data_IF_052424717689
#
_entry.id   IF_052424717689
#
_cell.length_a   1.000
_cell.length_b   1.000
_cell.length_c   1.000
_cell.angle_alpha   90.00
_cell.angle_beta   90.00
_cell.angle_gamma   90.00
#
_symmetry.space_group_name_H-M   'P 1'
#
loop_
_entity.id
_entity.type
_entity.pdbx_description
1 polymer ?
#
# COMPACT_ATOMS: atom_id res chain seq x y z
N UNK A 1 -7.27 1.18 -8.57
CA UNK A 1 -7.17 -0.21 -8.19
C UNK A 1 -5.95 -1.35 -8.53
N UNK A 2 -5.24 -0.89 -9.42
CA UNK A 2 -4.50 -2.11 -9.73
C UNK A 2 -2.93 -1.43 -9.47
N UNK A 3 -2.76 -0.18 -8.89
CA UNK A 3 -1.53 0.20 -8.23
C UNK A 3 -1.51 -0.27 -6.57
N UNK A 4 -2.63 -0.13 -5.93
CA UNK A 4 -2.37 0.01 -4.98
C UNK A 4 -2.32 -1.95 -4.76
N UNK A 5 -2.82 -2.73 -5.40
CA UNK A 5 -2.06 -4.40 -5.20
C UNK A 5 -1.12 -4.70 -5.79
N UNK A 6 -0.94 -3.83 -6.88
CA UNK A 6 1.09 -3.57 -7.05
C UNK A 6 1.79 -3.27 -5.67
N UNK A 7 1.21 -2.37 -5.11
CA UNK A 7 2.35 -1.84 -3.74
C UNK A 7 2.40 -2.71 -2.82
N UNK A 8 1.19 -3.57 -2.67
CA UNK A 8 1.15 -4.29 -1.28
C UNK A 8 2.20 -5.56 -2.07
N UNK A 9 1.99 -6.07 -3.07
CA UNK A 9 2.64 -7.54 -4.40
C UNK A 9 3.91 -7.30 -3.99
N UNK A 10 4.57 -6.12 -4.38
CA UNK A 10 6.04 -5.84 -4.04
C UNK A 10 6.89 -5.36 -3.17
N UNK A 11 5.90 -4.97 -2.20
CA UNK A 11 6.28 -4.90 -0.54
C UNK A 11 6.72 -6.29 -0.09
N UNK A 12 5.48 -7.03 -0.40
CA UNK A 12 5.37 -8.21 0.10
C UNK A 12 6.18 -9.44 -0.65
N UNK A 13 7.16 -9.62 -1.35
CA UNK A 13 7.77 -10.04 -2.48
C UNK A 13 8.14 -11.34 -1.84
N UNK A 14 8.65 -11.48 -0.85
CA UNK A 14 9.36 -12.75 -0.14
C UNK A 14 8.21 -13.75 0.27
N UNK A 15 6.63 -13.25 0.76
CA UNK A 15 5.78 -13.81 1.14
C UNK A 15 4.07 -13.21 0.51
N UNK A 16 3.93 -12.90 -0.94
CA UNK A 16 3.07 -12.53 -1.40
C UNK A 16 1.28 -12.67 -1.15
N UNK A 17 0.99 -13.52 0.06
CA UNK A 17 0.22 -14.54 0.18
C UNK A 17 -1.24 -13.28 1.28
N UNK A 18 -1.58 -12.25 0.97
CA UNK A 18 -2.51 -11.48 2.25
C UNK A 18 -3.45 -12.14 2.73
N UNK A 19 -3.29 -12.14 4.07
CA UNK A 19 -4.61 -12.97 4.72
C UNK A 19 -6.25 -12.45 4.19
N UNK A 20 -6.80 -12.57 4.69
CA UNK A 20 -8.56 -12.16 4.36
C UNK A 20 -8.75 -10.92 4.88
N UNK A 21 -8.79 -10.88 5.85
CA UNK A 21 -8.36 -8.83 6.36
C UNK A 21 -7.67 -8.20 5.33
N UNK A 22 -6.13 -8.82 5.41
CA UNK A 22 -5.88 -7.85 4.12
C UNK A 22 -6.03 -7.69 3.04
N UNK A 23 -6.80 -8.92 2.68
CA UNK A 23 -7.46 -8.90 0.93
C UNK A 23 -8.81 -7.89 1.42
N UNK A 24 -9.86 -7.65 2.48
CA UNK A 24 -10.77 -7.02 2.32
C UNK A 24 -10.04 -5.44 2.52
N UNK A 25 -9.38 -5.18 3.78
CA UNK A 25 -8.48 -3.56 3.47
C UNK A 25 -8.30 -3.52 2.24
N UNK A 26 -7.41 -4.22 1.37
CA UNK A 26 -7.32 -3.64 -0.26
C UNK A 26 -8.21 -3.35 -1.01
N UNK A 27 -9.14 -4.72 -0.73
CA UNK A 27 -10.97 -4.25 -1.30
C UNK A 27 -11.53 -2.90 -1.25
N UNK A 28 -11.13 -1.99 -0.08
CA UNK A 28 -11.68 -1.68 0.82
C UNK A 28 -10.83 0.24 -0.38
N UNK A 29 -9.86 -0.08 0.39
CA UNK A 29 -8.46 1.12 -0.65
C UNK A 29 -8.72 0.97 -2.01
N UNK A 30 -8.95 0.04 -2.42
CA UNK A 30 -9.15 -0.15 -4.33
C UNK A 30 -10.69 0.63 -4.50
N UNK A 31 -11.23 0.18 -3.85
CA UNK A 31 -13.27 0.84 -4.35
C UNK A 31 -13.27 2.37 -4.05
N UNK A 32 -12.49 2.88 -2.93
CA UNK A 32 -12.18 4.06 -2.55
C UNK A 32 -11.08 4.87 -3.54
N UNK A 33 -9.81 4.56 -4.53
CA UNK A 33 -9.43 5.44 -5.15
C UNK A 33 -9.78 5.33 -6.44
N UNK A 34 -11.19 4.41 -6.44
CA UNK A 34 -12.15 3.98 -7.83
C UNK A 34 -12.93 5.37 -7.82
N UNK A 35 -13.46 5.87 -6.38
CA UNK A 35 -14.89 6.51 -6.32
C UNK A 35 -14.54 8.09 -6.80
N UNK A 36 -13.37 8.15 -7.01
CA UNK A 36 -13.56 9.79 -8.16
C UNK A 36 -14.15 9.28 -9.31
N UNK A 37 -14.29 8.61 -10.06
CA UNK A 37 -15.53 8.51 -11.01
C UNK A 37 -15.75 6.99 -12.00
N UNK A 38 -16.60 6.64 -11.41
CA UNK A 38 -17.39 5.49 -12.37
C UNK A 38 -16.53 4.50 -12.49
N UNK A 39 -16.22 3.62 -11.05
CA UNK A 39 -15.48 2.47 -11.83
C UNK A 39 -16.15 1.48 -10.36
N UNK A 40 -16.43 -0.23 -11.03
CA UNK A 40 -16.59 -1.50 -10.78
C UNK A 40 -15.91 -1.86 -9.35
N UNK A 41 -17.18 -1.72 -8.29
CA UNK A 41 -16.52 -1.97 -6.91
C UNK A 41 -15.60 -3.51 -6.63
N UNK A 42 -14.10 -3.42 -6.44
CA UNK A 42 -13.66 -4.17 -6.36
C UNK A 42 -14.05 -5.35 -4.75
N UNK A 43 -14.31 -6.90 -4.99
CA UNK A 43 -14.49 -7.71 -4.46
C UNK A 43 -13.04 -8.22 -3.68
N UNK A 44 -13.57 -8.99 -2.59
CA UNK A 44 -12.13 -9.88 -2.26
C UNK A 44 -12.18 -11.01 -3.15
N UNK A 45 -12.79 -11.84 -3.83
CA UNK A 45 -12.78 -12.64 -4.70
C UNK A 45 -11.79 -11.83 -5.56
N UNK A 46 -12.23 -10.84 -6.32
CA UNK A 46 -11.21 -10.20 -7.53
C UNK A 46 -9.99 -9.61 -6.80
N UNK A 47 -9.84 -9.46 -5.55
CA UNK A 47 -8.35 -9.51 -5.21
C UNK A 47 -7.94 -10.31 -5.28
N UNK A 48 -8.22 -11.55 -4.68
CA UNK A 48 -7.75 -13.28 -4.52
C UNK A 48 -7.25 -13.35 -5.92
N UNK A 49 -8.02 -13.72 -7.01
CA UNK A 49 -8.23 -13.85 -8.49
C UNK A 49 -6.26 -12.99 -9.03
N UNK A 50 -6.78 -11.67 -8.47
CA UNK A 50 -5.65 -10.75 -9.04
C UNK A 50 -4.51 -11.61 -8.74
N UNK A 51 -4.14 -11.61 -7.70
CA UNK A 51 -2.97 -12.12 -6.17
C UNK A 51 -2.46 -13.39 -7.26
N UNK A 52 -3.59 -14.25 -7.14
CA UNK A 52 -3.00 -15.81 -7.82
C UNK A 52 -2.14 -15.33 -8.68
N UNK A 53 -3.04 -14.82 -10.01
CA UNK A 53 -2.60 -14.37 -10.99
C UNK A 53 -1.16 -13.55 -11.62
N UNK A 54 -0.78 -13.16 -10.31
CA UNK A 54 0.42 -11.76 -10.33
C UNK A 54 1.23 -13.09 -10.10
N UNK A 55 1.45 -13.73 -8.76
CA UNK A 55 2.36 -14.45 -8.18
C UNK A 55 2.84 -15.46 -9.67
N UNK A 56 1.56 -16.03 -10.44
CA UNK A 56 1.75 -16.87 -11.39
C UNK A 56 2.89 -16.42 -12.61
N UNK A 57 2.38 -14.82 -12.64
CA UNK A 57 3.20 -14.07 -13.69
C UNK A 57 4.37 -13.67 -13.85
N UNK A 58 4.50 -13.59 -12.30
CA UNK A 58 6.12 -12.82 -11.49
C UNK A 58 6.92 -14.08 -11.66
N UNK A 59 6.50 -15.29 -11.20
CA UNK A 59 7.22 -16.09 -10.93
C UNK A 59 7.99 -16.81 -12.30
N UNK A 60 7.07 -16.57 -13.38
CA UNK A 60 7.12 -17.02 -14.47
C UNK A 60 8.40 -16.24 -15.90
N UNK A 61 8.35 -15.02 -15.26
CA UNK A 61 9.30 -13.61 -15.64
C UNK A 61 9.95 -12.91 -14.81
N UNK A 62 10.58 -13.17 -13.98
CA UNK A 62 11.19 -12.96 -12.95
C UNK A 62 12.09 -11.44 -13.70
N UNK A 63 12.88 -11.73 -14.10
CA UNK A 63 13.79 -10.24 -14.48
C UNK A 63 12.93 -9.65 -15.60
N UNK A 64 11.75 -9.88 -16.30
CA UNK A 64 10.38 -8.91 -17.19
C UNK A 64 10.29 -7.75 -16.11
N UNK A 65 9.84 -8.35 -14.75
CA UNK A 65 9.23 -7.68 -13.86
C UNK A 65 10.12 -7.13 -12.46
N UNK A 66 11.53 -6.96 -12.53
CA UNK A 66 12.17 -6.76 -11.76
C UNK A 66 12.83 -4.97 -12.07
N UNK A 67 12.45 -4.26 -13.06
CA UNK A 67 12.19 -2.79 -13.25
C UNK A 67 10.62 -2.17 -12.28
N UNK A 68 9.52 -3.27 -13.00
CA UNK A 68 8.65 -2.17 -12.19
C UNK A 68 8.38 -2.74 -10.37
N UNK A 69 9.01 -4.14 -9.92
CA UNK A 69 9.48 -4.28 -8.59
C UNK A 69 10.66 -2.90 -8.13
N UNK A 70 11.71 -2.93 -8.15
CA UNK A 70 12.15 -1.38 -8.50
C UNK A 70 11.12 -0.34 -8.16
N UNK A 71 10.08 0.17 -9.14
CA UNK A 71 9.91 1.42 -8.68
C UNK A 71 8.70 1.46 -7.78
N UNK A 72 8.31 -0.11 -7.46
CA UNK A 72 7.36 0.07 -6.44
C UNK A 72 8.12 -0.23 -5.09
N UNK A 73 9.35 -0.76 -4.97
CA UNK A 73 10.35 -0.73 -3.82
C UNK A 73 10.61 0.72 -3.84
N UNK A 74 11.53 1.50 -4.53
CA UNK A 74 11.60 2.75 -3.99
C UNK A 74 10.20 3.49 -3.71
N UNK A 75 9.00 3.53 -4.08
CA UNK A 75 7.66 4.12 -3.51
C UNK A 75 7.44 3.68 -2.40
N UNK A 76 7.62 2.61 -1.88
CA UNK A 76 7.24 2.13 -0.49
C UNK A 76 8.11 2.94 0.39
N UNK A 77 9.64 2.81 -0.01
CA UNK A 77 10.29 3.63 0.65
C UNK A 77 10.23 4.98 1.13
N UNK A 78 9.52 5.90 -0.25
CA UNK A 78 9.27 7.33 0.15
C UNK A 78 8.04 7.72 1.40
N UNK A 79 7.36 6.80 0.91
CA UNK A 79 6.16 6.81 1.62
C UNK A 79 6.25 6.44 3.30
N UNK A 80 7.07 5.46 3.78
CA UNK A 80 7.41 4.89 4.92
C UNK A 80 8.32 6.46 5.24
N UNK A 81 9.37 6.72 4.52
CA UNK A 81 10.11 7.95 5.32
C UNK A 81 8.73 9.17 5.50
N UNK A 82 7.77 9.80 4.88
CA UNK A 82 6.73 10.21 5.23
C UNK A 82 6.17 10.15 6.03
N UNK A 83 6.30 8.76 6.39
CA UNK A 83 4.91 8.01 7.71
C UNK A 83 5.84 8.97 8.39
N UNK A 84 6.76 8.14 8.64
CA UNK A 84 8.24 8.52 10.01
C UNK A 84 8.14 10.00 10.47
N UNK A 85 8.26 11.33 8.89
CA UNK A 85 8.39 12.12 9.15
C UNK A 85 7.09 12.80 9.62
N UNK A 86 5.62 12.35 9.20
CA UNK A 86 4.72 12.69 10.21
C UNK A 86 4.61 11.75 11.21
N UNK A 87 5.04 11.12 12.26
CA UNK A 87 4.53 10.58 13.34
C UNK A 87 5.73 11.91 13.86
N UNK A 88 7.01 11.90 13.61
CA UNK A 88 8.25 12.67 14.47
C UNK A 88 7.31 14.03 14.28
N UNK A 89 6.51 14.90 13.05
CA UNK A 89 5.98 16.03 13.34
C UNK A 89 5.18 15.56 14.62
N UNK A 90 4.11 14.47 14.62
CA UNK A 90 2.89 14.70 15.35
C UNK A 90 3.20 14.86 16.89
N UNK A 91 4.74 14.32 16.45
CA UNK A 91 5.28 13.62 18.49
C UNK A 91 5.64 15.08 19.44
N UNK A 92 5.82 16.35 18.65
CA UNK A 92 6.13 17.51 18.47
C UNK A 92 5.26 18.54 18.82
N UNK A 93 4.05 18.14 18.74
CA UNK A 93 3.01 19.24 19.12
C UNK A 93 2.41 19.55 20.65
N UNK A 94 3.04 18.29 21.46
CA UNK A 94 2.18 18.18 22.97
C UNK A 94 3.54 18.94 23.87
N UNK A 95 4.04 20.08 23.85
CA UNK A 95 4.50 20.67 24.75
C UNK A 95 3.39 22.13 25.32
N UNK A 96 2.85 21.58 27.14
CA UNK A 96 1.71 23.00 27.48
C UNK A 96 2.58 24.10 27.91
N UNK A 97 3.24 24.98 26.98
CA UNK A 97 4.03 26.56 27.81
C UNK A 97 2.49 27.31 28.63
N UNK A 98 2.94 26.40 29.88
CA UNK A 98 1.99 27.32 31.05
C UNK A 98 2.12 28.94 30.85
N UNK A 99 1.30 30.33 30.87
CA UNK A 99 1.94 31.51 30.91
C UNK A 99 2.02 31.70 32.84
N UNK A 100 2.95 32.14 32.85
CA UNK A 100 3.60 32.75 33.79
C UNK A 100 3.01 34.21 33.99
N UNK A 101 2.22 34.44 34.60
CA UNK A 101 1.96 36.09 34.66
C UNK A 101 2.70 36.41 36.02
N UNK A 102 3.67 37.43 35.93
CA UNK A 102 4.53 38.04 37.01
C UNK A 102 4.74 39.71 36.67
#
# INVERSE_FOLDING_TARGET
>A
ATEILNEYFYSHLSNPYPSEEAKEELAKKCSITVSQGVGTTITVSQVSNWFGNKRIRYKKNIGKFQEEANLYAAKTAVTATHAVAAAIHNSQANSPTTPNSG
#
